data_IF_591427182689
#
_entry.id   IF_591427182689
#
_cell.length_a   1.000
_cell.length_b   1.000
_cell.length_c   1.000
_cell.angle_alpha   90.00
_cell.angle_beta   90.00
_cell.angle_gamma   90.00
#
_symmetry.space_group_name_H-M   'P 1'
#
loop_
_entity.id
_entity.type
_entity.pdbx_description
1 polymer ?
#
# COMPACT_ATOMS: atom_id res chain seq x y z
N UNK A 1 -25.08 25.82 5.90
CA UNK A 1 -24.74 24.62 5.58
C UNK A 1 -24.06 24.48 4.52
N UNK A 2 -22.61 24.11 4.25
CA UNK A 2 -21.72 24.19 2.99
C UNK A 2 -21.98 23.09 2.01
N UNK A 3 -22.65 23.18 1.03
CA UNK A 3 -22.69 21.88 0.38
C UNK A 3 -21.46 21.25 -0.62
N UNK A 4 -20.46 22.52 -1.00
CA UNK A 4 -19.05 22.17 -1.26
C UNK A 4 -18.19 21.39 -0.20
N UNK A 5 -18.31 20.78 0.92
CA UNK A 5 -17.58 20.39 1.94
C UNK A 5 -18.42 18.57 2.33
N UNK A 6 -19.80 18.87 2.11
CA UNK A 6 -20.06 17.42 1.67
C UNK A 6 -19.93 16.31 0.33
N UNK A 7 -19.94 17.88 -0.54
CA UNK A 7 -19.24 17.58 -2.18
C UNK A 7 -17.99 16.30 -2.12
N UNK A 8 -16.70 17.36 -1.16
CA UNK A 8 -15.46 17.05 -0.93
C UNK A 8 -15.78 15.53 -0.32
N UNK A 9 -16.72 15.30 0.86
CA UNK A 9 -16.41 14.32 1.58
C UNK A 9 -16.98 13.11 1.12
N UNK A 10 -17.98 13.30 -0.30
CA UNK A 10 -18.43 12.55 -0.89
C UNK A 10 -17.02 11.55 -1.89
N UNK A 11 -16.38 12.76 -2.32
CA UNK A 11 -15.51 12.59 -3.90
C UNK A 11 -14.31 11.52 -2.64
N UNK A 12 -14.20 11.97 -1.29
CA UNK A 12 -12.96 11.55 -0.30
C UNK A 12 -13.38 10.10 0.05
N UNK A 13 -14.18 9.56 0.15
CA UNK A 13 -14.93 8.20 0.52
C UNK A 13 -14.80 7.47 -0.67
N UNK A 14 -15.19 8.07 -1.78
CA UNK A 14 -14.77 7.43 -2.89
C UNK A 14 -13.68 7.07 -3.61
N UNK A 15 -12.68 8.05 -3.36
CA UNK A 15 -11.51 7.44 -3.65
C UNK A 15 -10.46 6.30 -2.72
N UNK A 16 -10.98 6.94 -1.27
CA UNK A 16 -10.81 5.81 -0.21
C UNK A 16 -11.24 4.86 -0.11
N UNK A 17 -12.52 4.23 -0.91
CA UNK A 17 -12.89 3.04 -1.42
C UNK A 17 -12.13 2.24 -2.38
N UNK A 18 -12.16 2.90 -3.55
CA UNK A 18 -11.19 2.55 -4.54
C UNK A 18 -9.87 2.14 -4.24
N UNK A 19 -9.27 3.46 -3.92
CA UNK A 19 -7.66 2.96 -3.97
C UNK A 19 -7.27 1.89 -2.37
N UNK A 20 -7.80 2.26 -1.14
CA UNK A 20 -7.29 1.88 -0.39
C UNK A 20 -6.70 2.21 0.65
N UNK A 21 -5.86 4.04 0.00
CA UNK A 21 -4.90 4.72 -0.34
C UNK A 21 -5.55 5.34 1.59
N UNK A 22 -4.84 5.39 2.76
CA UNK A 22 -5.37 6.34 3.88
C UNK A 22 -4.87 7.44 4.02
N UNK A 23 -3.39 7.59 4.92
CA UNK A 23 -2.63 8.69 4.65
C UNK A 23 -2.17 10.04 4.02
N UNK A 24 -1.70 9.21 2.78
CA UNK A 24 -1.65 9.79 1.44
C UNK A 24 -2.51 10.64 0.97
N UNK A 25 -3.63 9.91 1.18
CA UNK A 25 -4.80 10.07 0.83
C UNK A 25 -5.67 11.76 1.57
N UNK A 26 -5.69 11.44 2.51
CA UNK A 26 -5.77 12.45 3.73
C UNK A 26 -5.08 13.65 3.49
N UNK A 27 -3.33 13.57 3.76
CA UNK A 27 -2.42 14.49 3.52
C UNK A 27 -2.91 15.53 2.27
N UNK A 28 -3.10 14.60 0.78
CA UNK A 28 -3.35 15.83 -0.24
C UNK A 28 -4.75 16.13 -0.69
N UNK A 29 -5.75 15.49 0.32
CA UNK A 29 -7.08 16.71 0.29
C UNK A 29 -7.21 17.48 1.65
N UNK A 30 -6.09 17.39 2.45
CA UNK A 30 -5.92 18.75 3.49
C UNK A 30 -5.15 19.38 2.70
N UNK A 31 -4.52 19.13 1.97
CA UNK A 31 -3.62 20.40 0.97
C UNK A 31 -4.37 20.96 -0.10
N UNK A 32 -5.24 20.46 -0.44
CA UNK A 32 -5.80 21.04 -1.83
C UNK A 32 -7.08 21.62 -1.08
N UNK A 33 -7.79 21.48 0.48
CA UNK A 33 -8.23 21.95 1.12
C UNK A 33 -8.06 23.60 1.72
N UNK A 34 -6.55 23.19 1.69
CA UNK A 34 -5.79 24.60 2.56
C UNK A 34 -6.23 24.20 3.77
N UNK A 35 -6.93 23.75 4.43
CA UNK A 35 -8.19 23.72 5.47
C UNK A 35 -7.94 22.74 6.82
N UNK A 36 -6.64 23.16 7.93
CA UNK A 36 -6.75 21.58 8.58
C UNK A 36 -7.74 21.30 9.91
N UNK A 37 -8.30 22.26 9.79
CA UNK A 37 -9.62 21.97 10.82
C UNK A 37 -10.60 21.16 10.24
N UNK A 38 -10.22 20.57 9.06
CA UNK A 38 -11.26 19.85 7.99
C UNK A 38 -10.52 17.88 8.25
N UNK A 39 -9.16 18.22 8.68
CA UNK A 39 -8.17 16.86 8.96
C UNK A 39 -9.26 15.88 9.41
N UNK A 40 -9.78 16.15 10.82
CA UNK A 40 -10.55 15.32 11.87
C UNK A 40 -11.81 14.71 10.47
N UNK A 41 -12.68 15.12 10.37
CA UNK A 41 -13.49 14.46 9.50
C UNK A 41 -13.44 13.55 7.94
N UNK A 42 -11.92 14.10 7.36
CA UNK A 42 -11.96 13.99 6.36
C UNK A 42 -11.40 12.32 6.57
N UNK A 43 -10.78 12.22 7.54
CA UNK A 43 -10.02 10.86 8.23
C UNK A 43 -10.83 10.00 8.51
N UNK A 44 -12.11 10.59 9.44
CA UNK A 44 -13.34 9.21 9.48
C UNK A 44 -13.80 9.43 8.28
N UNK A 45 -13.76 9.64 7.28
CA UNK A 45 -14.61 9.52 6.03
C UNK A 45 -13.94 8.06 5.45
N UNK A 46 -12.24 8.49 5.34
CA UNK A 46 -11.50 7.80 4.18
C UNK A 46 -11.32 6.43 5.44
N UNK A 47 -11.19 6.52 6.88
CA UNK A 47 -11.45 5.14 7.46
C UNK A 47 -13.11 4.57 7.41
N UNK A 48 -13.79 4.84 7.60
CA UNK A 48 -15.16 4.18 7.14
C UNK A 48 -14.99 3.65 5.98
N UNK A 49 -14.70 4.56 4.82
CA UNK A 49 -14.87 4.10 3.51
C UNK A 49 -13.35 2.65 3.17
N UNK A 50 -12.49 2.86 3.48
CA UNK A 50 -11.67 1.52 3.93
C UNK A 50 -12.41 0.56 4.89
N UNK A 51 -12.47 0.42 5.82
CA UNK A 51 -13.01 -0.87 6.65
C UNK A 51 -14.67 -1.21 6.00
N UNK A 52 -15.42 -0.51 5.62
CA UNK A 52 -16.72 -1.23 4.71
C UNK A 52 -15.97 -1.83 3.11
N UNK A 53 -14.71 -1.32 2.54
CA UNK A 53 -14.60 -2.16 1.61
C UNK A 53 -13.37 -3.06 1.46
N UNK A 54 -13.13 -3.01 2.67
CA UNK A 54 -12.13 -4.33 3.09
C UNK A 54 -12.67 -5.47 3.24
N UNK A 55 -14.32 -4.82 3.96
CA UNK A 55 -14.86 -5.97 3.66
C UNK A 55 -15.42 -6.89 2.75
N UNK A 56 -15.80 -5.97 1.31
CA UNK A 56 -16.23 -6.76 -0.21
C UNK A 56 -15.18 -7.03 -0.83
N UNK A 57 -14.02 -6.41 -1.21
CA UNK A 57 -13.19 -6.58 -2.65
C UNK A 57 -11.53 -5.93 -2.56
N UNK A 58 -10.59 -6.67 -2.83
CA UNK A 58 -9.43 -5.68 -2.48
C UNK A 58 -8.95 -4.77 -3.30
N UNK A 59 -8.23 -3.91 -3.07
CA UNK A 59 -8.35 -2.55 -3.79
C UNK A 59 -7.89 -2.71 -5.09
N UNK A 60 -8.42 -2.10 -6.23
CA UNK A 60 -8.31 -1.80 -7.42
C UNK A 60 -6.95 -1.73 -8.00
N UNK A 61 -5.85 -1.44 -7.26
CA UNK A 61 -4.68 -1.69 -7.67
C UNK A 61 -4.44 -3.23 -7.61
N UNK A 62 -4.25 -3.79 -6.77
CA UNK A 62 -3.87 -5.30 -6.35
C UNK A 62 -4.97 -5.86 -7.53
N UNK A 63 -5.94 -5.95 -7.70
CA UNK A 63 -6.75 -6.48 -8.87
C UNK A 63 -6.20 -5.98 -10.54
N UNK A 64 -5.40 -5.02 -10.50
CA UNK A 64 -5.14 -4.75 -11.79
C UNK A 64 -3.77 -5.59 -11.73
N UNK A 65 -3.01 -5.70 -10.67
CA UNK A 65 -1.40 -6.39 -10.52
C UNK A 65 -1.73 -7.91 -10.49
N UNK A 66 -2.87 -8.39 -10.12
CA UNK A 66 -3.25 -9.66 -10.23
C UNK A 66 -3.55 -10.14 -11.78
N UNK A 67 -4.09 -9.15 -12.20
CA UNK A 67 -4.92 -9.08 -13.92
C UNK A 67 -3.25 -9.48 -14.50
N UNK A 68 -2.51 -8.14 -14.65
CA UNK A 68 -1.01 -8.23 -15.34
C UNK A 68 -0.18 -9.55 -14.81
N UNK A 69 -0.30 -10.35 -13.80
CA UNK A 69 0.35 -11.22 -13.40
C UNK A 69 2.07 -10.67 -13.19
N UNK A 70 2.04 -9.70 -12.07
CA UNK A 70 3.28 -8.87 -11.85
C UNK A 70 3.24 -9.66 -10.62
N UNK A 71 4.57 -10.05 -10.09
CA UNK A 71 5.40 -10.35 -9.03
C UNK A 71 5.39 -9.35 -7.86
N UNK A 72 4.29 -9.15 -6.99
CA UNK A 72 4.25 -7.78 -5.88
C UNK A 72 5.00 -8.27 -4.15
N UNK A 73 5.81 -7.75 -4.01
CA UNK A 73 6.25 -8.35 -2.72
C UNK A 73 5.50 -7.51 -1.77
N UNK A 74 4.59 -8.34 -1.16
CA UNK A 74 3.82 -7.70 -0.09
C UNK A 74 4.84 -7.05 0.94
N UNK A 75 3.98 -6.21 1.99
CA UNK A 75 5.16 -5.84 2.83
C UNK A 75 4.77 -6.35 3.96
N UNK A 76 5.95 -7.25 4.79
CA UNK A 76 6.25 -8.04 5.65
C UNK A 76 5.57 -7.83 7.13
N UNK A 77 4.49 -8.56 7.57
CA UNK A 77 4.07 -8.43 8.99
C UNK A 77 5.37 -8.69 9.87
N UNK A 78 5.73 -7.15 10.92
CA UNK A 78 7.32 -7.35 11.35
C UNK A 78 7.15 -8.75 12.28
N UNK A 79 5.95 -9.65 13.15
CA UNK A 79 5.93 -10.87 13.73
C UNK A 79 6.57 -12.30 12.90
N UNK A 80 6.94 -12.18 11.41
CA UNK A 80 7.33 -13.06 11.40
C UNK A 80 8.94 -13.01 10.64
N UNK A 81 9.57 -12.99 11.17
CA UNK A 81 10.85 -12.18 10.88
C UNK A 81 11.61 -13.02 9.56
N UNK A 82 12.55 -12.50 9.29
CA UNK A 82 13.78 -12.64 8.17
C UNK A 82 14.23 -14.02 8.19
N UNK A 83 13.95 -14.97 9.06
CA UNK A 83 13.83 -16.42 8.32
C UNK A 83 12.74 -17.19 7.57
N UNK A 84 11.58 -16.35 7.16
CA UNK A 84 10.78 -16.95 6.24
C UNK A 84 11.54 -16.49 4.75
N UNK A 85 12.15 -14.91 4.50
CA UNK A 85 12.72 -14.63 3.44
C UNK A 85 13.91 -15.63 2.79
N UNK A 86 14.63 -15.71 3.59
CA UNK A 86 15.32 -16.88 3.63
C UNK A 86 15.12 -18.49 2.33
N UNK A 87 13.78 -18.61 2.89
CA UNK A 87 13.34 -19.46 2.29
C UNK A 87 12.50 -19.67 0.76
N UNK A 88 12.35 -17.88 0.71
CA UNK A 88 11.74 -17.66 -0.55
C UNK A 88 13.04 -18.05 -1.81
N UNK A 89 12.64 -18.39 -2.68
CA UNK A 89 13.92 -18.44 -3.87
C UNK A 89 14.21 -16.98 -4.83
N UNK A 90 15.25 -16.32 -4.62
CA UNK A 90 15.36 -15.46 -5.01
C UNK A 90 15.87 -15.37 -6.57
N UNK A 91 15.22 -16.32 -7.24
CA UNK A 91 14.34 -16.43 -8.12
C UNK A 91 12.85 -15.56 -8.45
N UNK A 92 12.49 -15.45 -7.64
CA UNK A 92 11.31 -14.42 -7.65
C UNK A 92 11.62 -13.08 -7.01
N UNK A 93 13.16 -12.47 -6.92
CA UNK A 93 13.34 -11.46 -7.11
C UNK A 93 13.67 -10.62 -8.32
N UNK A 94 13.48 -9.95 -9.22
CA UNK A 94 13.50 -9.66 -11.11
C UNK A 94 15.09 -9.67 -11.23
N UNK A 95 15.81 -9.94 -10.17
CA UNK A 95 17.20 -10.05 -10.46
C UNK A 95 17.31 -11.54 -11.74
N UNK A 96 18.20 -11.50 -12.82
CA UNK A 96 18.88 -12.76 -13.57
C UNK A 96 19.76 -13.52 -12.71
N UNK A 97 18.95 -14.81 -12.63
CA UNK A 97 20.09 -15.78 -12.11
C UNK A 97 21.15 -15.80 -12.22
N UNK A 98 21.85 -15.51 -13.33
CA UNK A 98 23.10 -15.70 -13.79
C UNK A 98 23.31 -14.83 -13.07
N UNK A 99 23.12 -13.63 -12.24
CA UNK A 99 24.18 -12.67 -11.61
C UNK A 99 24.18 -12.69 -10.34
N UNK A 100 23.63 -13.68 -10.01
CA UNK A 100 23.53 -14.72 -8.97
C UNK A 100 24.56 -14.89 -7.83
N UNK A 101 25.51 -14.43 -7.15
CA UNK A 101 26.53 -14.52 -6.52
C UNK A 101 26.08 -15.38 -5.14
N UNK A 102 26.35 -16.96 -5.07
CA UNK A 102 26.20 -16.96 -3.64
C UNK A 102 26.78 -17.05 -2.66
N UNK A 103 26.57 -16.03 -1.62
CA UNK A 103 27.55 -16.04 -0.57
C UNK A 103 27.99 -17.32 -0.08
N UNK A 104 28.79 -17.54 0.29
CA UNK A 104 29.37 -19.19 0.57
C UNK A 104 30.15 -18.93 1.80
N UNK A 105 29.66 -18.68 3.19
CA UNK A 105 29.92 -18.82 4.26
C UNK A 105 31.65 -19.04 4.53
N UNK A 106 31.72 -20.42 3.67
CA UNK A 106 33.40 -20.69 3.62
C UNK A 106 34.47 -20.18 3.33
N UNK A 107 34.07 -19.21 2.30
CA UNK A 107 35.35 -18.14 2.35
C UNK A 107 35.19 -16.79 3.27
N UNK A 108 36.12 -16.29 3.24
CA UNK A 108 36.42 -15.30 4.30
C UNK A 108 35.82 -13.88 3.18
N UNK A 109 35.22 -12.81 3.19
CA UNK A 109 34.53 -11.93 2.75
C UNK A 109 35.77 -11.20 2.65
N UNK A 110 36.56 -11.11 1.38
CA UNK A 110 37.63 -10.00 0.53
C UNK A 110 36.27 -9.15 -0.01
N UNK A 111 36.71 -7.84 0.17
CA UNK A 111 35.96 -6.51 -0.44
C UNK A 111 36.77 -6.16 -1.17
#
# INVERSE_FOLDING_TARGET
VNPGIYALMGATGMLAGFSRMTVSLGVIMLEITSNTRLILPIMLVIMSAKLIGDLFTPSAYDIIIALKNIPMLEQEDESMGWQEMAKHPVSSCGTKMAEMEVIDNSKPLTA
#
